data_IF_717371442885
#
_entry.id   IF_717371442885
#
_cell.length_a   1.000
_cell.length_b   1.000
_cell.length_c   1.000
_cell.angle_alpha   90.00
_cell.angle_beta   90.00
_cell.angle_gamma   90.00
#
_symmetry.space_group_name_H-M   'P 1'
#
loop_
_entity.id
_entity.type
_entity.pdbx_description
1 polymer ?
2 non-polymer ?
3 non-polymer ?
4 water ?
#
# COMPACT_ATOMS: atom_id res chain seq x y z
N UNK A 22 4.93 0.90 25.67
CA UNK A 22 4.47 -0.45 26.00
C UNK A 22 3.45 -0.93 24.97
N UNK A 23 3.32 -2.24 24.87
CA UNK A 23 2.35 -2.87 23.98
C UNK A 23 0.94 -2.48 24.39
N UNK A 24 0.06 -2.33 23.39
CA UNK A 24 -1.37 -2.10 23.61
C UNK A 24 -1.97 -3.26 24.38
N UNK A 25 -3.13 -3.01 24.99
CA UNK A 25 -3.94 -4.08 25.54
C UNK A 25 -4.88 -4.56 24.45
N UNK A 26 -4.58 -5.71 23.88
CA UNK A 26 -5.27 -6.19 22.69
C UNK A 26 -6.69 -6.63 23.02
N UNK A 27 -6.99 -6.72 24.31
CA UNK A 27 -8.31 -7.15 24.77
C UNK A 27 -9.25 -5.98 25.10
N UNK A 28 -8.73 -4.76 25.17
CA UNK A 28 -9.55 -3.61 25.56
C UNK A 28 -10.56 -3.26 24.48
N UNK A 29 -11.67 -2.66 24.89
CA UNK A 29 -12.68 -2.22 23.92
C UNK A 29 -12.13 -1.08 23.05
N UNK A 30 -11.25 -0.26 23.63
CA UNK A 30 -10.63 0.86 22.93
C UNK A 30 -9.77 0.34 21.79
N UNK A 31 -8.98 -0.68 22.07
CA UNK A 31 -8.12 -1.28 21.06
C UNK A 31 -8.93 -1.96 19.96
N UNK A 32 -9.87 -2.82 20.36
CA UNK A 32 -10.70 -3.52 19.41
C UNK A 32 -11.45 -2.58 18.49
N UNK A 33 -11.86 -1.43 19.01
CA UNK A 33 -12.60 -0.49 18.18
C UNK A 33 -11.70 0.10 17.07
N UNK A 34 -10.50 0.51 17.44
CA UNK A 34 -9.59 1.06 16.44
C UNK A 34 -9.16 -0.04 15.46
N UNK A 35 -8.91 -1.23 16.01
CA UNK A 35 -8.49 -2.38 15.20
C UNK A 35 -9.50 -2.74 14.12
N UNK A 36 -10.79 -2.58 14.41
CA UNK A 36 -11.83 -2.93 13.45
C UNK A 36 -11.67 -2.15 12.18
N UNK A 37 -11.13 -0.94 12.29
CA UNK A 37 -10.91 -0.09 11.12
C UNK A 37 -9.52 -0.27 10.49
N UNK A 38 -8.47 -0.32 11.31
CA UNK A 38 -7.13 -0.51 10.78
C UNK A 38 -7.02 -1.89 10.13
N UNK A 39 -7.47 -2.93 10.83
CA UNK A 39 -7.42 -4.26 10.22
C UNK A 39 -8.25 -4.34 8.93
N UNK A 40 -9.38 -3.64 8.87
CA UNK A 40 -10.20 -3.64 7.68
C UNK A 40 -9.44 -2.99 6.54
N UNK A 41 -8.67 -1.98 6.87
CA UNK A 41 -7.83 -1.33 5.86
C UNK A 41 -6.79 -2.32 5.30
N UNK A 42 -6.14 -3.09 6.18
CA UNK A 42 -5.21 -4.12 5.74
C UNK A 42 -5.91 -5.09 4.77
N UNK A 43 -7.04 -5.64 5.21
CA UNK A 43 -7.78 -6.61 4.41
C UNK A 43 -8.21 -6.04 3.06
N UNK A 44 -8.82 -4.87 3.07
CA UNK A 44 -9.27 -4.26 1.81
C UNK A 44 -8.09 -3.92 0.91
N UNK A 45 -6.99 -3.49 1.52
CA UNK A 45 -5.79 -3.13 0.77
C UNK A 45 -5.25 -4.33 0.02
N UNK A 46 -5.20 -5.46 0.69
CA UNK A 46 -4.73 -6.70 0.05
C UNK A 46 -5.67 -7.11 -1.08
N UNK A 47 -6.97 -7.04 -0.83
CA UNK A 47 -7.95 -7.33 -1.88
C UNK A 47 -7.79 -6.46 -3.11
N UNK A 48 -7.63 -5.15 -2.91
CA UNK A 48 -7.54 -4.26 -4.06
C UNK A 48 -6.23 -4.44 -4.81
N UNK A 49 -5.17 -4.78 -4.07
CA UNK A 49 -3.88 -5.11 -4.68
C UNK A 49 -4.03 -6.31 -5.61
N UNK A 50 -4.66 -7.37 -5.11
CA UNK A 50 -5.02 -8.50 -5.96
C UNK A 50 -5.74 -8.06 -7.23
N UNK A 51 -6.83 -7.32 -7.06
CA UNK A 51 -7.61 -6.86 -8.20
C UNK A 51 -6.75 -6.00 -9.15
N UNK A 52 -5.91 -5.15 -8.59
CA UNK A 52 -5.09 -4.27 -9.43
C UNK A 52 -4.06 -5.01 -10.28
N UNK A 53 -3.37 -5.97 -9.69
CA UNK A 53 -2.42 -6.77 -10.46
C UNK A 53 -3.09 -7.56 -11.59
N UNK A 54 -4.26 -8.13 -11.33
CA UNK A 54 -5.02 -8.79 -12.39
C UNK A 54 -5.39 -7.82 -13.49
N UNK A 55 -5.88 -6.65 -13.07
CA UNK A 55 -6.26 -5.61 -14.03
C UNK A 55 -5.10 -5.17 -14.91
N UNK A 56 -3.91 -5.07 -14.32
CA UNK A 56 -2.72 -4.66 -15.07
C UNK A 56 -2.40 -5.68 -16.15
N UNK A 57 -2.82 -6.93 -15.91
CA UNK A 57 -2.61 -8.00 -16.87
C UNK A 57 -3.37 -7.78 -18.17
N UNK A 58 -4.46 -7.04 -18.11
CA UNK A 58 -5.19 -6.67 -19.32
C UNK A 58 -4.40 -5.64 -20.12
N UNK A 59 -3.49 -4.94 -19.45
CA UNK A 59 -2.65 -3.94 -20.11
C UNK A 59 -1.31 -4.50 -20.53
N UNK A 60 -0.83 -5.51 -19.78
CA UNK A 60 0.44 -6.16 -20.11
C UNK A 60 0.21 -7.66 -20.27
N UNK A 61 -0.39 -8.05 -21.42
CA UNK A 61 -0.82 -9.43 -21.65
C UNK A 61 0.33 -10.43 -21.55
N UNK A 62 1.56 -9.99 -21.82
CA UNK A 62 2.71 -10.87 -21.73
C UNK A 62 3.25 -10.97 -20.30
N UNK A 63 2.68 -10.18 -19.39
CA UNK A 63 3.08 -10.23 -17.98
C UNK A 63 2.09 -11.03 -17.13
N UNK A 64 1.08 -11.60 -17.77
CA UNK A 64 -0.02 -12.22 -17.03
C UNK A 64 0.37 -13.29 -16.00
N UNK A 65 1.29 -14.19 -16.35
CA UNK A 65 1.62 -15.26 -15.41
C UNK A 65 2.35 -14.75 -14.16
N UNK A 66 3.21 -13.75 -14.34
CA UNK A 66 3.86 -13.11 -13.20
C UNK A 66 2.85 -12.35 -12.33
N UNK A 67 1.94 -11.63 -12.99
CA UNK A 67 0.93 -10.85 -12.28
C UNK A 67 -0.05 -11.75 -11.53
N UNK A 68 -0.33 -12.92 -12.08
CA UNK A 68 -1.15 -13.90 -11.38
C UNK A 68 -0.50 -14.37 -10.09
N UNK A 69 0.83 -14.55 -10.10
CA UNK A 69 1.57 -14.91 -8.90
C UNK A 69 1.51 -13.78 -7.87
N UNK A 70 1.67 -12.55 -8.34
CA UNK A 70 1.60 -11.41 -7.44
C UNK A 70 0.22 -11.33 -6.79
N UNK A 71 -0.82 -11.49 -7.60
CA UNK A 71 -2.18 -11.38 -7.12
C UNK A 71 -2.51 -12.50 -6.13
N UNK A 72 -1.99 -13.69 -6.39
CA UNK A 72 -2.19 -14.80 -5.46
C UNK A 72 -1.52 -14.53 -4.11
N UNK A 73 -0.36 -13.88 -4.12
CA UNK A 73 0.31 -13.53 -2.87
C UNK A 73 -0.58 -12.57 -2.09
N UNK A 74 -1.19 -11.62 -2.80
CA UNK A 74 -2.04 -10.64 -2.13
C UNK A 74 -3.22 -11.32 -1.45
N UNK A 75 -3.73 -12.39 -2.06
CA UNK A 75 -4.85 -13.08 -1.46
C UNK A 75 -4.41 -13.86 -0.23
N UNK A 76 -3.17 -14.35 -0.23
CA UNK A 76 -2.60 -14.97 0.95
C UNK A 76 -2.47 -13.96 2.08
N UNK A 77 -2.04 -12.75 1.73
CA UNK A 77 -1.93 -11.67 2.70
C UNK A 77 -3.31 -11.36 3.29
N UNK A 78 -4.31 -11.28 2.42
CA UNK A 78 -5.65 -10.94 2.86
C UNK A 78 -6.16 -11.98 3.87
N UNK A 79 -5.95 -13.23 3.52
CA UNK A 79 -6.38 -14.34 4.37
C UNK A 79 -5.70 -14.29 5.72
N UNK A 80 -4.43 -13.89 5.75
CA UNK A 80 -3.71 -13.78 6.99
C UNK A 80 -4.25 -12.69 7.89
N UNK A 81 -4.56 -11.53 7.31
CA UNK A 81 -5.10 -10.42 8.10
C UNK A 81 -6.54 -10.72 8.52
N UNK A 82 -7.28 -11.41 7.66
CA UNK A 82 -8.60 -11.92 8.07
C UNK A 82 -8.45 -12.77 9.34
N UNK A 83 -7.47 -13.66 9.35
CA UNK A 83 -7.19 -14.52 10.49
C UNK A 83 -6.80 -13.73 11.74
N UNK A 84 -6.03 -12.66 11.57
CA UNK A 84 -5.62 -11.80 12.68
C UNK A 84 -6.84 -11.20 13.36
N UNK A 85 -7.83 -10.81 12.57
CA UNK A 85 -9.08 -10.29 13.08
C UNK A 85 -9.87 -11.33 13.86
N UNK A 86 -10.00 -12.54 13.31
CA UNK A 86 -10.70 -13.63 13.99
C UNK A 86 -10.03 -13.91 15.33
N UNK A 87 -8.70 -13.89 15.33
CA UNK A 87 -7.92 -14.19 16.51
C UNK A 87 -8.16 -13.22 17.69
N UNK A 88 -8.33 -11.94 17.38
CA UNK A 88 -8.62 -10.94 18.40
C UNK A 88 -10.12 -10.81 18.66
N UNK A 89 -10.92 -11.53 17.87
CA UNK A 89 -12.36 -11.45 17.99
C UNK A 89 -12.92 -10.13 17.49
N UNK A 90 -12.32 -9.58 16.44
CA UNK A 90 -12.74 -8.29 15.94
C UNK A 90 -13.32 -8.36 14.53
N UNK A 91 -14.54 -7.87 14.41
CA UNK A 91 -15.24 -7.77 13.14
C UNK A 91 -14.67 -6.60 12.34
N UNK A 92 -14.17 -6.85 11.14
CA UNK A 92 -13.60 -5.78 10.31
C UNK A 92 -14.67 -4.82 9.79
N UNK A 93 -14.43 -3.51 9.91
CA UNK A 93 -15.36 -2.52 9.37
C UNK A 93 -15.03 -2.30 7.90
N UNK A 94 -15.56 -3.16 7.04
CA UNK A 94 -15.16 -3.15 5.64
C UNK A 94 -15.69 -1.94 4.88
N UNK A 95 -16.83 -1.42 5.32
CA UNK A 95 -17.39 -0.22 4.71
C UNK A 95 -16.46 0.98 4.87
N UNK A 96 -15.92 1.14 6.07
CA UNK A 96 -14.96 2.21 6.36
C UNK A 96 -13.75 2.08 5.43
N UNK A 97 -13.23 0.87 5.30
CA UNK A 97 -12.02 0.62 4.51
C UNK A 97 -12.24 0.92 3.04
N UNK A 98 -13.39 0.52 2.50
CA UNK A 98 -13.68 0.74 1.10
C UNK A 98 -13.74 2.24 0.77
N UNK A 99 -14.27 3.03 1.68
CA UNK A 99 -14.33 4.48 1.47
C UNK A 99 -12.93 5.08 1.58
N UNK A 100 -12.16 4.58 2.52
CA UNK A 100 -10.78 4.99 2.72
C UNK A 100 -9.97 4.83 1.43
N UNK A 101 -10.18 3.73 0.71
CA UNK A 101 -9.45 3.46 -0.52
C UNK A 101 -10.11 4.07 -1.76
N UNK A 102 -11.32 4.58 -1.60
CA UNK A 102 -12.08 5.08 -2.74
C UNK A 102 -11.34 6.08 -3.65
N UNK A 103 -10.63 7.07 -3.07
CA UNK A 103 -9.92 8.02 -3.96
C UNK A 103 -8.87 7.36 -4.86
N UNK A 104 -7.97 6.55 -4.31
CA UNK A 104 -6.96 5.88 -5.15
C UNK A 104 -7.61 4.85 -6.08
N UNK A 105 -8.62 4.16 -5.58
CA UNK A 105 -9.32 3.16 -6.38
C UNK A 105 -9.98 3.81 -7.60
N UNK A 106 -10.65 4.93 -7.38
CA UNK A 106 -11.26 5.68 -8.48
C UNK A 106 -10.22 6.10 -9.52
N UNK A 107 -9.10 6.63 -9.04
CA UNK A 107 -8.02 7.06 -9.92
C UNK A 107 -7.37 5.90 -10.68
N UNK A 108 -7.25 4.76 -10.01
CA UNK A 108 -6.70 3.58 -10.67
C UNK A 108 -7.60 3.15 -11.81
N UNK A 109 -8.91 3.13 -11.55
CA UNK A 109 -9.87 2.69 -12.56
C UNK A 109 -9.85 3.61 -13.76
N UNK A 110 -9.83 4.91 -13.50
CA UNK A 110 -9.74 5.91 -14.56
C UNK A 110 -8.53 5.66 -15.45
N UNK A 111 -7.37 5.49 -14.84
CA UNK A 111 -6.14 5.17 -15.57
C UNK A 111 -6.27 3.89 -16.37
N UNK A 112 -6.83 2.86 -15.74
CA UNK A 112 -7.01 1.56 -16.36
C UNK A 112 -7.83 1.68 -17.65
N UNK A 113 -8.98 2.34 -17.55
CA UNK A 113 -9.83 2.55 -18.69
C UNK A 113 -9.17 3.29 -19.84
N UNK A 114 -8.18 4.13 -19.53
CA UNK A 114 -7.48 4.90 -20.54
C UNK A 114 -6.21 4.19 -20.98
N UNK A 115 -6.00 2.99 -20.47
CA UNK A 115 -4.84 2.20 -20.85
C UNK A 115 -3.54 2.77 -20.34
N UNK A 116 -3.61 3.52 -19.25
CA UNK A 116 -2.41 4.19 -18.73
C UNK A 116 -1.61 3.32 -17.78
N UNK A 117 -0.90 2.35 -18.34
CA UNK A 117 -0.08 1.41 -17.59
C UNK A 117 0.90 2.06 -16.60
N UNK A 118 1.60 3.14 -17.04
CA UNK A 118 2.53 3.70 -16.05
C UNK A 118 1.84 4.28 -14.82
N UNK A 119 0.65 4.86 -15.00
CA UNK A 119 -0.09 5.42 -13.88
C UNK A 119 -0.59 4.31 -12.96
N UNK A 120 -1.09 3.23 -13.56
CA UNK A 120 -1.56 2.08 -12.78
C UNK A 120 -0.44 1.48 -11.93
N UNK A 121 0.73 1.32 -12.52
CA UNK A 121 1.89 0.83 -11.78
C UNK A 121 2.36 1.78 -10.69
N UNK A 122 2.37 3.08 -10.96
CA UNK A 122 2.78 4.02 -9.92
C UNK A 122 1.82 3.98 -8.72
N UNK A 123 0.52 3.94 -8.99
CA UNK A 123 -0.47 3.89 -7.93
C UNK A 123 -0.35 2.58 -7.13
N UNK A 124 -0.33 1.45 -7.82
CA UNK A 124 -0.33 0.16 -7.09
C UNK A 124 1.04 -0.32 -6.63
N UNK A 125 1.94 -0.50 -7.59
CA UNK A 125 3.24 -1.10 -7.28
C UNK A 125 4.15 -0.18 -6.49
N UNK A 126 3.95 1.13 -6.60
CA UNK A 126 4.78 2.07 -5.86
C UNK A 126 4.08 2.69 -4.65
N UNK A 127 3.03 3.46 -4.88
CA UNK A 127 2.38 4.20 -3.78
C UNK A 127 1.73 3.28 -2.75
N UNK A 128 0.88 2.38 -3.21
CA UNK A 128 0.17 1.47 -2.31
C UNK A 128 1.11 0.45 -1.64
N UNK A 129 2.08 -0.08 -2.38
CA UNK A 129 3.04 -0.99 -1.75
C UNK A 129 3.89 -0.27 -0.71
N UNK A 130 4.32 0.96 -0.99
CA UNK A 130 5.07 1.73 -0.01
C UNK A 130 4.21 2.04 1.22
N UNK A 131 2.94 2.33 0.99
CA UNK A 131 2.04 2.63 2.11
C UNK A 131 1.93 1.37 2.97
N UNK A 132 1.83 0.23 2.29
CA UNK A 132 1.70 -1.07 2.97
C UNK A 132 2.94 -1.38 3.79
N UNK A 133 4.10 -1.28 3.16
CA UNK A 133 5.34 -1.59 3.85
C UNK A 133 5.56 -0.70 5.05
N UNK A 134 5.20 0.58 4.92
CA UNK A 134 5.30 1.49 6.06
C UNK A 134 4.36 1.05 7.20
N UNK A 135 3.10 0.82 6.88
CA UNK A 135 2.11 0.42 7.86
C UNK A 135 2.54 -0.86 8.56
N UNK A 136 2.94 -1.84 7.75
CA UNK A 136 3.28 -3.16 8.30
C UNK A 136 4.58 -3.12 9.12
N UNK A 137 5.61 -2.44 8.63
CA UNK A 137 6.85 -2.27 9.40
C UNK A 137 6.59 -1.57 10.73
N UNK A 138 5.69 -0.59 10.71
CA UNK A 138 5.39 0.20 11.92
C UNK A 138 4.53 -0.62 12.91
N UNK A 139 3.69 -1.51 12.36
CA UNK A 139 2.74 -2.26 13.16
C UNK A 139 3.42 -3.43 13.88
N UNK A 140 4.44 -3.99 13.25
CA UNK A 140 5.12 -5.18 13.80
C UNK A 140 5.53 -5.08 15.28
N UNK A 141 6.29 -4.03 15.66
CA UNK A 141 6.74 -4.01 17.06
C UNK A 141 5.64 -3.76 18.08
N UNK A 142 4.43 -3.41 17.63
CA UNK A 142 3.33 -3.17 18.56
C UNK A 142 2.15 -4.13 18.34
N UNK A 143 2.40 -5.17 17.57
CA UNK A 143 1.35 -6.11 17.21
C UNK A 143 1.28 -7.26 18.22
N UNK A 144 0.11 -7.89 18.29
CA UNK A 144 -0.06 -9.07 19.14
C UNK A 144 0.76 -10.23 18.57
N UNK A 145 1.07 -11.24 19.40
CA UNK A 145 2.01 -12.27 18.90
C UNK A 145 1.56 -13.04 17.65
N UNK A 146 0.26 -13.27 17.49
CA UNK A 146 -0.27 -13.96 16.32
C UNK A 146 -0.11 -13.09 15.07
N UNK A 147 -0.56 -11.86 15.17
CA UNK A 147 -0.44 -10.90 14.07
C UNK A 147 1.00 -10.57 13.73
N UNK A 148 1.88 -10.59 14.73
CA UNK A 148 3.27 -10.26 14.46
C UNK A 148 3.92 -11.24 13.48
N UNK A 149 3.77 -12.54 13.74
CA UNK A 149 4.35 -13.54 12.84
C UNK A 149 3.78 -13.43 11.42
N UNK A 150 2.47 -13.22 11.34
CA UNK A 150 1.81 -13.06 10.06
C UNK A 150 2.38 -11.85 9.33
N UNK A 151 2.51 -10.73 10.05
CA UNK A 151 2.90 -9.47 9.42
C UNK A 151 4.39 -9.48 9.03
N UNK A 152 5.21 -10.11 9.86
CA UNK A 152 6.61 -10.30 9.50
C UNK A 152 6.76 -11.03 8.17
N UNK A 153 5.92 -12.05 7.93
CA UNK A 153 5.94 -12.72 6.65
C UNK A 153 5.59 -11.79 5.51
N UNK A 154 4.52 -11.01 5.71
CA UNK A 154 3.99 -10.12 4.69
C UNK A 154 5.00 -9.07 4.20
N UNK A 155 5.72 -8.43 5.13
CA UNK A 155 6.60 -7.32 4.76
C UNK A 155 7.69 -7.71 3.77
N UNK A 156 8.22 -8.92 3.95
CA UNK A 156 9.23 -9.45 3.05
C UNK A 156 8.70 -9.52 1.62
N UNK A 157 7.41 -9.83 1.50
CA UNK A 157 6.76 -9.96 0.21
C UNK A 157 6.55 -8.65 -0.53
N UNK A 158 6.23 -7.58 0.19
CA UNK A 158 5.82 -6.39 -0.54
C UNK A 158 7.02 -5.70 -1.22
N UNK A 159 8.24 -6.02 -0.78
CA UNK A 159 9.44 -5.59 -1.50
C UNK A 159 9.52 -6.23 -2.88
N UNK A 160 9.01 -7.45 -2.99
CA UNK A 160 8.94 -8.15 -4.28
C UNK A 160 8.03 -7.37 -5.21
N UNK A 161 6.98 -6.81 -4.63
CA UNK A 161 6.01 -6.07 -5.40
C UNK A 161 6.59 -4.71 -5.83
N UNK A 162 7.27 -4.02 -4.91
CA UNK A 162 7.99 -2.79 -5.28
C UNK A 162 8.97 -3.07 -6.41
N UNK A 163 9.71 -4.16 -6.30
CA UNK A 163 10.69 -4.53 -7.32
C UNK A 163 10.08 -4.72 -8.69
N UNK A 164 8.89 -5.31 -8.73
CA UNK A 164 8.19 -5.55 -9.99
C UNK A 164 7.85 -4.23 -10.67
N UNK A 165 7.27 -3.31 -9.92
CA UNK A 165 6.89 -2.02 -10.46
C UNK A 165 8.10 -1.22 -10.89
N UNK A 166 9.11 -1.19 -10.02
CA UNK A 166 10.36 -0.47 -10.31
C UNK A 166 10.98 -0.98 -11.59
N UNK A 167 11.03 -2.29 -11.76
CA UNK A 167 11.66 -2.87 -12.94
C UNK A 167 11.01 -2.41 -14.24
N UNK A 168 9.69 -2.45 -14.29
CA UNK A 168 9.00 -2.11 -15.52
C UNK A 168 9.14 -0.61 -15.80
N UNK A 169 8.97 0.18 -14.75
CA UNK A 169 9.03 1.64 -14.92
C UNK A 169 10.43 2.08 -15.29
N UNK A 170 11.44 1.43 -14.72
CA UNK A 170 12.84 1.74 -15.04
C UNK A 170 13.12 1.45 -16.50
N UNK A 171 12.62 0.31 -16.96
CA UNK A 171 12.77 -0.11 -18.35
C UNK A 171 12.04 0.82 -19.32
N UNK A 172 10.98 1.48 -18.87
CA UNK A 172 10.17 2.32 -19.75
C UNK A 172 10.18 3.83 -19.44
N UNK A 173 11.15 4.28 -18.65
CA UNK A 173 11.13 5.62 -18.09
C UNK A 173 11.05 6.71 -19.17
N UNK A 174 11.83 6.57 -20.23
CA UNK A 174 11.93 7.66 -21.19
C UNK A 174 10.62 7.95 -21.91
N UNK A 175 9.77 6.94 -22.04
CA UNK A 175 8.48 7.16 -22.70
C UNK A 175 7.38 7.59 -21.76
N UNK A 176 7.57 7.43 -20.45
CA UNK A 176 6.48 7.70 -19.52
C UNK A 176 6.81 8.72 -18.42
N UNK A 177 7.92 9.43 -18.56
CA UNK A 177 8.34 10.33 -17.48
C UNK A 177 7.27 11.37 -17.13
N UNK A 178 6.72 12.02 -18.15
CA UNK A 178 5.70 13.05 -17.91
C UNK A 178 4.43 12.48 -17.27
N UNK A 179 3.99 11.33 -17.75
CA UNK A 179 2.82 10.70 -17.17
C UNK A 179 3.05 10.38 -15.69
N UNK A 180 4.25 9.93 -15.36
CA UNK A 180 4.57 9.62 -13.98
C UNK A 180 4.59 10.85 -13.09
N UNK A 181 5.07 11.98 -13.61
CA UNK A 181 5.06 13.20 -12.81
C UNK A 181 3.63 13.61 -12.53
N UNK A 182 2.78 13.46 -13.54
CA UNK A 182 1.36 13.75 -13.40
C UNK A 182 0.71 12.78 -12.41
N UNK A 183 1.04 11.49 -12.55
CA UNK A 183 0.46 10.49 -11.66
C UNK A 183 0.81 10.80 -10.21
N UNK A 184 2.08 11.12 -9.97
CA UNK A 184 2.52 11.49 -8.63
C UNK A 184 1.81 12.73 -8.10
N UNK A 185 1.72 13.73 -8.97
CA UNK A 185 1.06 14.98 -8.64
C UNK A 185 -0.38 14.73 -8.17
N UNK A 186 -1.08 13.85 -8.88
CA UNK A 186 -2.49 13.60 -8.56
C UNK A 186 -2.67 12.67 -7.37
N UNK A 187 -1.77 11.70 -7.23
CA UNK A 187 -2.00 10.61 -6.28
C UNK A 187 -1.25 10.65 -4.96
N UNK A 188 -0.05 11.21 -4.94
CA UNK A 188 0.68 11.35 -3.68
C UNK A 188 -0.12 12.13 -2.60
N UNK A 189 -0.82 13.21 -3.00
CA UNK A 189 -1.66 13.89 -2.01
C UNK A 189 -2.75 13.00 -1.40
N UNK A 190 -3.24 12.02 -2.16
CA UNK A 190 -4.24 11.09 -1.63
C UNK A 190 -3.63 10.23 -0.53
N UNK A 191 -2.38 9.85 -0.71
CA UNK A 191 -1.66 9.08 0.28
C UNK A 191 -1.50 9.91 1.54
N UNK A 192 -1.19 11.19 1.39
CA UNK A 192 -1.06 12.07 2.55
C UNK A 192 -2.36 12.18 3.35
N UNK A 193 -3.48 12.28 2.65
CA UNK A 193 -4.78 12.40 3.30
C UNK A 193 -5.14 11.08 3.98
N UNK A 194 -4.81 9.98 3.32
CA UNK A 194 -4.93 8.66 3.95
C UNK A 194 -4.18 8.58 5.30
N UNK A 195 -2.93 9.02 5.32
CA UNK A 195 -2.15 9.02 6.56
C UNK A 195 -2.80 9.91 7.62
N UNK A 196 -3.32 11.06 7.20
CA UNK A 196 -4.03 11.95 8.11
C UNK A 196 -5.25 11.24 8.69
N UNK A 197 -5.98 10.53 7.84
CA UNK A 197 -7.22 9.87 8.25
C UNK A 197 -7.01 8.66 9.16
N UNK A 198 -5.89 7.96 8.99
CA UNK A 198 -5.66 6.76 9.80
C UNK A 198 -4.94 7.04 11.10
N UNK A 199 -4.38 8.25 11.20
CA UNK A 199 -3.47 8.57 12.29
C UNK A 199 -4.07 8.31 13.68
N UNK A 200 -5.35 8.67 13.85
CA UNK A 200 -5.99 8.53 15.15
C UNK A 200 -6.09 7.08 15.58
N UNK A 201 -6.68 6.25 14.74
CA UNK A 201 -6.80 4.82 15.02
C UNK A 201 -5.42 4.16 15.13
N UNK A 202 -4.49 4.55 14.26
CA UNK A 202 -3.12 4.05 14.32
C UNK A 202 -2.46 4.33 15.66
N UNK A 203 -2.69 5.53 16.20
CA UNK A 203 -2.15 5.88 17.51
C UNK A 203 -2.70 4.99 18.64
N UNK A 204 -3.97 4.63 18.57
CA UNK A 204 -4.55 3.70 19.55
C UNK A 204 -3.81 2.36 19.45
N UNK A 205 -3.46 1.98 18.23
CA UNK A 205 -2.65 0.79 17.99
C UNK A 205 -1.18 0.98 18.36
N UNK A 206 -0.85 2.16 18.90
CA UNK A 206 0.50 2.49 19.35
C UNK A 206 1.51 2.73 18.21
N UNK A 207 0.98 3.05 17.04
CA UNK A 207 1.79 3.39 15.87
C UNK A 207 1.90 4.91 15.74
N UNK A 208 3.14 5.41 15.65
CA UNK A 208 3.43 6.84 15.54
C UNK A 208 3.30 7.30 14.10
N UNK A 209 2.54 8.37 13.87
CA UNK A 209 2.32 8.92 12.52
C UNK A 209 3.63 9.30 11.83
N UNK A 210 4.58 9.83 12.60
CA UNK A 210 5.87 10.24 12.02
C UNK A 210 6.65 9.03 11.52
N UNK A 211 6.54 7.90 12.19
CA UNK A 211 7.19 6.68 11.70
C UNK A 211 6.56 6.24 10.40
N UNK A 212 5.23 6.32 10.33
CA UNK A 212 4.50 5.92 9.13
C UNK A 212 4.90 6.79 7.96
N UNK A 213 4.97 8.10 8.19
CA UNK A 213 5.36 9.02 7.13
C UNK A 213 6.80 8.80 6.68
N UNK A 214 7.73 8.70 7.64
CA UNK A 214 9.13 8.47 7.30
C UNK A 214 9.34 7.20 6.50
N UNK A 215 8.79 6.09 6.99
CA UNK A 215 8.93 4.81 6.29
C UNK A 215 8.32 4.84 4.90
N UNK A 216 7.16 5.50 4.76
CA UNK A 216 6.55 5.61 3.44
C UNK A 216 7.43 6.41 2.49
N UNK A 217 7.93 7.55 2.95
CA UNK A 217 8.67 8.44 2.07
C UNK A 217 10.00 7.81 1.67
N UNK A 218 10.64 7.13 2.61
CA UNK A 218 11.88 6.41 2.33
C UNK A 218 11.66 5.33 1.28
N UNK A 219 10.65 4.48 1.44
CA UNK A 219 10.36 3.46 0.44
C UNK A 219 10.09 4.08 -0.94
N UNK A 220 9.25 5.11 -0.98
CA UNK A 220 8.89 5.74 -2.25
C UNK A 220 10.11 6.40 -2.94
N UNK A 221 10.90 7.14 -2.16
CA UNK A 221 12.09 7.81 -2.70
C UNK A 221 13.07 6.80 -3.29
N UNK A 222 13.27 5.70 -2.56
CA UNK A 222 14.13 4.63 -3.04
C UNK A 222 13.64 3.99 -4.34
N UNK A 223 12.33 3.77 -4.45
CA UNK A 223 11.77 3.28 -5.71
C UNK A 223 12.01 4.27 -6.84
N UNK A 224 11.80 5.55 -6.55
CA UNK A 224 11.97 6.56 -7.59
C UNK A 224 13.42 6.61 -8.05
N UNK A 225 14.32 6.47 -7.09
CA UNK A 225 15.76 6.45 -7.36
C UNK A 225 16.10 5.27 -8.26
N UNK A 226 15.61 4.09 -7.88
CA UNK A 226 15.84 2.89 -8.66
C UNK A 226 15.32 3.01 -10.09
N UNK A 227 14.17 3.68 -10.24
CA UNK A 227 13.54 3.86 -11.54
C UNK A 227 14.37 4.78 -12.43
N UNK A 228 15.13 5.69 -11.81
CA UNK A 228 16.01 6.58 -12.55
C UNK A 228 15.77 8.07 -12.39
N UNK A 229 14.92 8.46 -11.45
CA UNK A 229 14.73 9.88 -11.18
C UNK A 229 15.92 10.42 -10.39
N UNK A 230 16.33 11.66 -10.65
CA UNK A 230 17.42 12.24 -9.86
C UNK A 230 16.88 12.97 -8.63
N UNK A 231 17.80 13.42 -7.77
CA UNK A 231 17.43 14.05 -6.50
C UNK A 231 16.50 15.26 -6.65
N UNK A 232 16.77 16.12 -7.62
CA UNK A 232 15.90 17.27 -7.84
C UNK A 232 14.49 16.87 -8.22
N UNK A 233 14.39 15.97 -9.20
CA UNK A 233 13.10 15.45 -9.65
C UNK A 233 12.33 14.82 -8.49
N UNK A 234 13.03 14.07 -7.66
CA UNK A 234 12.39 13.41 -6.54
C UNK A 234 11.95 14.42 -5.48
N UNK A 235 12.78 15.44 -5.26
CA UNK A 235 12.43 16.47 -4.29
C UNK A 235 11.15 17.20 -4.73
N UNK A 236 11.11 17.59 -5.99
CA UNK A 236 9.94 18.22 -6.58
C UNK A 236 8.71 17.31 -6.48
N UNK A 237 8.92 16.02 -6.71
CA UNK A 237 7.84 15.04 -6.61
C UNK A 237 7.29 14.89 -5.19
N UNK A 238 8.18 14.65 -4.23
CA UNK A 238 7.77 14.49 -2.83
C UNK A 238 7.03 15.75 -2.36
N UNK A 239 7.48 16.89 -2.86
CA UNK A 239 6.88 18.19 -2.50
C UNK A 239 5.39 18.28 -2.84
N UNK A 240 4.96 17.57 -3.87
CA UNK A 240 3.58 17.67 -4.34
C UNK A 240 2.57 17.21 -3.29
N UNK A 241 3.05 16.45 -2.31
CA UNK A 241 2.24 16.01 -1.17
C UNK A 241 1.62 17.19 -0.42
N UNK A 242 2.25 18.35 -0.50
CA UNK A 242 1.81 19.54 0.22
C UNK A 242 0.44 20.03 -0.25
X LIG B 1 -1.63 -3.21 -0.36
X LIG B 1 -0.69 -4.27 -0.83
X LIG B 1 -0.57 -5.31 -0.17
X LIG B 1 -1.84 -3.29 1.13
X LIG B 1 -2.14 -1.91 1.64
X LIG B 1 -2.88 -1.99 2.94
X LIG B 1 -2.26 -1.09 3.95
X LIG B 1 -0.01 -4.12 -1.88
X LIG C 1 0.06 -7.52 0.07
X LIG D 1 1.52 -5.97 -2.44
#
# INVERSE_FOLDING_TARGET
GMPTLEMPVAAVLDSTVGSSEALPDFTSDRYKDAYSRINAIYIEGEQEAHDNYIAIGTLLPDHVEELKRLAKMEMRHKKGFTACGKNLGVEADMDFAREFFAPLRDNFQTALGQGKTPTCLLIQALLIEAFAISAYHTYIPVSDPFARKITEGVVKDEYTHLNYGEAWLKANLESCREELLEANRENLPLIRRMLDQVAGDAAVLQMDKEDLIEDFLIAYQESLTEIGFNTREITRMAAAALVS
6NA CA C O CB CG CD C6 OXT
FE FE
FE FE
#
